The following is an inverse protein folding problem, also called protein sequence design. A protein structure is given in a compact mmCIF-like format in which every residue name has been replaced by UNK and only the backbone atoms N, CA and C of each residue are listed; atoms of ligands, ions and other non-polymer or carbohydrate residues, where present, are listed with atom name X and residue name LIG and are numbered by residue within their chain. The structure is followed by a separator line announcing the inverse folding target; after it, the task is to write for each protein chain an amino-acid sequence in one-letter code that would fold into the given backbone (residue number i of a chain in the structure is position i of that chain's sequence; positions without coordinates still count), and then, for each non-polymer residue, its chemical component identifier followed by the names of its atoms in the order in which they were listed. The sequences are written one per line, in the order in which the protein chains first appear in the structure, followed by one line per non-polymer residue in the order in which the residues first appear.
data_IF_943684308732
#
_entry.id   IF_943684308732
#
_cell.length_a   1.000
_cell.length_b   1.000
_cell.length_c   1.000
_cell.angle_alpha   90.00
_cell.angle_beta   90.00
_cell.angle_gamma   90.00
#
_symmetry.space_group_name_H-M   'P 1'
#
loop_
_entity.id
_entity.type
_entity.pdbx_description
1 polymer ?
#
# COMPACT_ATOMS: atom_id res chain seq x y z
N UNK A 1 12.96 30.16 63.39
CA UNK A 1 12.67 29.76 62.66
C UNK A 1 13.66 29.87 61.48
N UNK A 2 14.14 28.53 61.37
CA UNK A 2 15.01 28.24 60.24
C UNK A 2 14.89 28.12 58.88
N UNK A 3 14.63 28.54 57.76
CA UNK A 3 14.21 28.18 56.73
C UNK A 3 15.13 27.00 55.82
N UNK A 4 14.66 25.94 55.55
CA UNK A 4 15.44 24.80 54.77
C UNK A 4 14.88 25.56 53.61
N UNK A 5 15.89 25.72 52.55
CA UNK A 5 15.38 26.04 51.20
C UNK A 5 15.39 24.57 50.49
N UNK A 6 14.28 24.17 49.60
CA UNK A 6 13.95 23.13 48.74
C UNK A 6 15.23 22.60 48.11
N UNK A 7 16.30 22.35 48.30
CA UNK A 7 17.34 21.78 46.83
C UNK A 7 16.58 20.61 46.43
N UNK A 8 16.61 21.59 44.35
CA UNK A 8 15.90 19.91 43.84
C UNK A 8 16.97 19.29 43.67
N UNK A 9 16.73 17.84 43.38
CA UNK A 9 17.53 16.58 43.23
C UNK A 9 18.23 16.96 41.82
N UNK A 10 19.63 16.68 41.69
CA UNK A 10 20.34 16.88 40.44
C UNK A 10 19.10 16.19 39.33
N UNK A 11 19.18 16.76 37.89
CA UNK A 11 19.23 16.07 36.77
C UNK A 11 19.58 14.95 36.94
N UNK A 12 19.15 13.92 36.11
CA UNK A 12 18.84 12.16 35.72
C UNK A 12 20.60 12.72 34.25
N UNK A 13 21.25 11.96 34.67
CA UNK A 13 21.93 11.85 33.27
C UNK A 13 20.70 11.87 31.95
N UNK A 14 21.55 12.05 30.81
CA UNK A 14 20.67 11.88 29.08
C UNK A 14 20.64 10.06 29.39
N UNK A 15 19.72 9.64 29.02
CA UNK A 15 19.71 8.05 28.45
C UNK A 15 20.61 8.06 27.20
N UNK A 16 21.60 7.25 27.46
CA UNK A 16 22.61 6.84 26.04
C UNK A 16 21.24 5.94 24.84
N UNK A 17 21.02 6.63 23.60
CA UNK A 17 20.53 5.96 23.22
C UNK A 17 21.55 5.13 21.86
N UNK A 18 21.36 3.63 22.15
CA UNK A 18 21.79 2.67 20.93
C UNK A 18 21.21 3.03 18.90
N UNK A 19 21.73 3.87 18.92
CA UNK A 19 21.05 4.11 17.97
C UNK A 19 21.51 3.04 16.68
N UNK A 20 22.35 2.32 16.41
CA UNK A 20 23.16 1.16 16.04
C UNK A 20 21.84 0.15 15.89
N UNK A 21 21.82 -0.48 16.87
CA UNK A 21 20.27 -1.27 17.99
C UNK A 21 19.22 -0.72 17.08
N UNK A 22 18.81 0.43 17.15
CA UNK A 22 17.17 1.42 16.80
C UNK A 22 17.41 0.60 15.42
N UNK A 23 18.35 1.33 14.51
CA UNK A 23 18.49 0.66 13.04
C UNK A 23 18.93 -0.78 12.57
N UNK A 24 19.27 -1.21 13.09
CA UNK A 24 19.40 -2.74 12.63
C UNK A 24 17.66 -3.36 12.90
N UNK A 25 16.79 -3.18 14.13
CA UNK A 25 15.71 -3.51 14.27
C UNK A 25 14.83 -2.79 13.35
N UNK A 26 14.99 -1.95 12.79
CA UNK A 26 14.25 -1.50 11.94
C UNK A 26 14.21 -2.05 10.58
N UNK A 27 15.24 -1.96 9.87
CA UNK A 27 15.68 -3.07 8.50
C UNK A 27 15.16 -4.36 8.87
N UNK A 28 15.61 -5.20 9.81
CA UNK A 28 14.71 -6.20 9.92
C UNK A 28 12.94 -6.20 10.13
N UNK A 29 12.22 -5.07 10.73
CA UNK A 29 10.94 -5.30 10.42
C UNK A 29 10.94 -4.84 9.07
N UNK A 30 11.32 -3.91 8.28
CA UNK A 30 11.15 -3.80 7.02
C UNK A 30 11.59 -5.15 6.33
N UNK A 31 12.43 -5.54 6.06
CA UNK A 31 12.57 -6.90 5.33
C UNK A 31 11.41 -8.11 5.63
N UNK A 32 11.22 -7.84 6.78
CA UNK A 32 9.90 -9.14 7.61
C UNK A 32 8.72 -8.49 6.43
N UNK A 33 8.20 -7.38 6.54
CA UNK A 33 7.29 -6.57 5.99
C UNK A 33 7.29 -6.47 4.29
N UNK A 34 8.17 -6.56 3.92
CA UNK A 34 8.26 -6.56 2.36
C UNK A 34 8.05 -8.47 2.01
N UNK A 35 8.36 -9.38 2.74
CA UNK A 35 8.69 -10.74 2.48
C UNK A 35 7.27 -10.70 3.02
N UNK A 36 6.38 -10.44 3.42
CA UNK A 36 4.99 -10.63 3.87
C UNK A 36 4.24 -10.17 2.69
N UNK A 37 4.60 -9.06 1.94
CA UNK A 37 3.64 -8.19 0.70
C UNK A 37 4.23 -8.96 -0.34
N UNK A 38 5.51 -9.59 -0.30
CA UNK A 38 5.55 -10.43 -1.72
C UNK A 38 5.19 -11.93 -1.52
N UNK A 39 4.77 -12.47 -0.38
CA UNK A 39 4.03 -13.32 -0.28
C UNK A 39 2.49 -13.72 -0.66
N UNK A 40 2.46 -12.64 -0.11
CA UNK A 40 0.38 -12.21 -0.17
C UNK A 40 -0.12 -11.96 -1.49
N UNK A 41 1.27 -11.01 -2.47
CA UNK A 41 1.18 -10.71 -4.03
C UNK A 41 1.35 -12.14 -4.67
N UNK A 42 2.25 -13.04 -4.00
CA UNK A 42 2.52 -13.87 -4.69
C UNK A 42 0.93 -15.30 -4.40
N UNK A 43 0.20 -15.51 -3.58
CA UNK A 43 -1.07 -15.85 -3.35
C UNK A 43 -2.05 -15.37 -4.10
N UNK A 44 -2.06 -13.75 -4.21
CA UNK A 44 -3.05 -13.30 -5.13
C UNK A 44 -3.12 -13.45 -6.29
N UNK A 45 -2.12 -13.65 -7.06
CA UNK A 45 -2.02 -13.85 -8.35
C UNK A 45 -1.95 -15.44 -8.88
N UNK A 46 -1.43 -16.75 -7.76
CA UNK A 46 -1.71 -17.57 -8.22
C UNK A 46 -3.07 -18.08 -7.98
N UNK A 47 -3.96 -17.39 -7.10
CA UNK A 47 -5.22 -17.39 -7.35
C UNK A 47 -6.31 -16.66 -8.33
N UNK A 48 -5.63 -15.34 -8.79
CA UNK A 48 -6.55 -14.68 -10.08
C UNK A 48 -6.18 -15.35 -11.51
N UNK A 49 -5.26 -16.19 -11.50
CA UNK A 49 -4.75 -17.09 -12.50
C UNK A 49 -5.56 -18.06 -12.81
N UNK A 50 -5.77 -19.08 -11.19
CA UNK A 50 -6.39 -20.04 -11.05
C UNK A 50 -7.91 -19.95 -11.27
N UNK A 51 -8.55 -18.54 -11.16
CA UNK A 51 -10.11 -18.37 -11.27
C UNK A 51 -10.00 -17.66 -12.63
N UNK A 52 -8.85 -17.87 -13.79
CA UNK A 52 -9.30 -17.55 -15.02
C UNK A 52 -9.42 -15.98 -14.95
N UNK A 53 -8.61 -14.75 -14.28
CA UNK A 53 -8.46 -13.78 -14.14
C UNK A 53 -7.38 -13.14 -14.67
N UNK A 54 -7.20 -12.54 -15.76
CA UNK A 54 -5.94 -11.74 -16.47
C UNK A 54 -5.27 -10.70 -15.74
N UNK A 55 -6.42 -9.75 -15.54
CA UNK A 55 -6.35 -8.74 -14.54
C UNK A 55 -7.16 -8.37 -13.63
N UNK A 56 -6.86 -7.19 -13.23
CA UNK A 56 -7.64 -6.43 -11.76
C UNK A 56 -7.57 -5.22 -11.93
N UNK A 57 -8.27 -4.34 -12.42
CA UNK A 57 -7.85 -2.86 -12.22
C UNK A 57 -8.72 -1.95 -11.18
N UNK A 58 -8.26 -1.97 -9.90
CA UNK A 58 -8.76 -0.99 -8.95
C UNK A 58 -8.85 0.83 -9.17
N UNK A 59 -9.90 1.21 -8.88
CA UNK A 59 -9.63 2.48 -9.15
C UNK A 59 -9.64 3.11 -7.84
N UNK A 60 -8.74 3.97 -7.39
CA UNK A 60 -8.18 4.83 -5.80
C UNK A 60 -8.69 6.23 -6.15
N UNK A 61 -9.05 6.35 -4.75
CA UNK A 61 -8.94 8.20 -4.44
C UNK A 61 -8.09 8.25 -3.06
N UNK A 62 -6.66 8.57 -3.06
CA UNK A 62 -5.81 9.15 -2.30
C UNK A 62 -5.66 10.60 -1.94
N UNK A 63 -6.51 11.06 -0.46
CA UNK A 63 -6.24 12.36 0.24
C UNK A 63 -5.33 12.67 1.06
N UNK A 64 -4.31 13.39 1.76
CA UNK A 64 -3.39 13.56 2.72
C UNK A 64 -2.74 12.71 3.18
N UNK A 65 -4.13 11.67 4.29
CA UNK A 65 -3.25 10.83 5.16
C UNK A 65 -4.21 9.22 4.42
N UNK A 66 -5.28 9.43 3.36
CA UNK A 66 -6.12 8.31 3.87
C UNK A 66 -6.14 8.04 2.39
N UNK A 67 -5.80 6.36 1.56
CA UNK A 67 -6.16 5.89 0.33
C UNK A 67 -7.53 5.27 0.00
N UNK A 68 -8.23 4.86 -0.67
CA UNK A 68 -9.77 4.49 -0.80
C UNK A 68 -9.85 4.02 -2.37
N UNK A 69 -9.78 2.58 -1.70
CA UNK A 69 -10.01 2.00 -3.03
C UNK A 69 -11.48 2.51 -3.25
N UNK A 70 -12.36 2.86 -4.64
CA UNK A 70 -13.73 3.42 -4.79
C UNK A 70 -13.93 2.35 -5.86
N UNK A 71 -13.03 1.60 -6.67
CA UNK A 71 -13.96 0.83 -7.80
C UNK A 71 -13.06 -0.48 -7.67
N UNK A 72 -13.22 -1.42 -8.27
CA UNK A 72 -12.74 -3.11 -8.60
C UNK A 72 -13.80 -3.59 -9.90
N UNK A 73 -12.83 -3.69 -11.05
CA UNK A 73 -13.49 -4.44 -12.34
C UNK A 73 -12.07 -5.74 -12.28
N UNK A 74 -12.64 -6.98 -12.95
CA UNK A 74 -11.75 -7.55 -12.56
C UNK A 74 -12.06 -8.35 -14.35
N UNK A 75 -10.95 -8.83 -15.57
CA UNK A 75 -11.41 -9.54 -16.99
C UNK A 75 -10.39 -10.61 -17.01
N UNK A 76 -11.34 -11.47 -18.02
CA UNK A 76 -10.69 -12.84 -18.37
C UNK A 76 -10.33 -12.71 -19.91
N UNK A 77 -9.42 -12.14 -20.36
CA UNK A 77 -8.39 -11.57 -21.23
C UNK A 77 -9.08 -10.41 -21.83
N UNK A 78 -10.13 -9.92 -22.96
CA UNK A 78 -10.31 -8.59 -23.06
C UNK A 78 -11.82 -8.54 -22.54
N UNK A 79 -12.68 -9.63 -21.96
CA UNK A 79 -14.27 -9.36 -21.33
C UNK A 79 -14.06 -9.19 -19.92
N UNK A 80 -14.33 -8.40 -19.41
CA UNK A 80 -14.90 -8.23 -18.18
C UNK A 80 -15.94 -8.87 -17.12
N UNK A 81 -15.68 -9.52 -16.15
CA UNK A 81 -16.47 -10.28 -15.83
C UNK A 81 -16.26 -10.22 -14.06
N UNK A 82 -17.63 -10.63 -13.56
CA UNK A 82 -17.27 -10.42 -11.87
C UNK A 82 -16.14 -10.63 -11.00
N UNK A 83 -15.36 -10.70 -10.04
CA UNK A 83 -14.68 -10.86 -9.28
C UNK A 83 -15.13 -12.10 -8.63
N UNK A 84 -14.31 -13.32 -8.46
CA UNK A 84 -14.83 -14.21 -7.75
C UNK A 84 -15.11 -13.89 -6.40
N UNK A 85 -15.96 -14.82 -5.82
CA UNK A 85 -16.42 -14.93 -4.37
C UNK A 85 -15.99 -15.77 -3.78
N UNK A 86 -14.49 -15.88 -3.84
CA UNK A 86 -13.30 -17.21 -3.12
C UNK A 86 -12.69 -16.36 -2.05
N UNK A 87 -12.10 -17.13 -1.04
CA UNK A 87 -11.40 -16.78 0.21
C UNK A 87 -10.12 -17.43 -0.15
N UNK A 88 -8.82 -16.44 0.18
CA UNK A 88 -7.83 -16.90 0.27
C UNK A 88 -6.77 -16.44 0.99
N UNK A 89 -5.90 -17.18 1.36
CA UNK A 89 -4.68 -17.36 2.13
C UNK A 89 -4.35 -15.85 2.42
N UNK A 90 -4.54 -14.92 2.94
CA UNK A 90 -3.99 -13.74 3.48
C UNK A 90 -3.17 -13.71 4.89
N UNK A 91 -2.24 -12.94 4.92
CA UNK A 91 -1.61 -12.26 6.33
C UNK A 91 -1.61 -10.96 6.69
N UNK A 92 -1.79 -10.58 7.09
CA UNK A 92 -1.82 -8.49 7.78
C UNK A 92 -0.50 -7.92 8.04
N UNK A 93 -0.30 -7.08 7.66
CA UNK A 93 0.99 -6.63 7.61
C UNK A 93 0.62 -5.22 9.11
N UNK A 94 -0.22 -5.37 9.97
CA UNK A 94 -0.65 -4.34 10.61
C UNK A 94 -0.39 -4.90 11.81
N UNK A 95 -0.30 -6.77 12.03
CA UNK A 95 -0.60 -6.96 13.28
C UNK A 95 1.38 -7.07 13.81
N UNK A 96 1.41 -7.40 15.18
CA UNK A 96 2.94 -8.02 15.71
C UNK A 96 3.31 -9.38 15.34
N UNK A 97 2.64 -10.06 15.57
CA UNK A 97 2.46 -11.20 15.50
C UNK A 97 1.38 -12.16 14.22
N UNK A 98 1.76 -11.79 13.14
CA UNK A 98 0.87 -11.82 12.27
C UNK A 98 0.77 -13.27 11.39
N UNK A 99 -0.58 -13.88 11.75
CA UNK A 99 -0.88 -14.91 11.85
C UNK A 99 -1.54 -15.27 10.28
N UNK A 100 -1.56 -16.32 9.42
CA UNK A 100 -2.37 -16.48 8.14
C UNK A 100 -3.92 -16.58 8.70
N UNK A 101 -4.47 -16.05 8.05
CA UNK A 101 -5.74 -15.73 7.99
C UNK A 101 -6.67 -16.44 6.25
N UNK A 102 -8.04 -16.52 6.44
CA UNK A 102 -8.33 -16.46 4.90
C UNK A 102 -9.14 -15.00 4.83
N UNK A 103 -9.17 -14.31 3.80
CA UNK A 103 -9.46 -12.75 3.64
C UNK A 103 -10.75 -13.37 2.14
N UNK A 104 -11.87 -12.79 1.40
CA UNK A 104 -12.20 -12.49 0.88
C UNK A 104 -11.21 -11.81 -0.53
N UNK A 105 -10.91 -12.66 -1.88
CA UNK A 105 -10.05 -12.04 -2.86
C UNK A 105 -10.52 -10.39 -3.37
N UNK A 106 -12.00 -10.14 -3.11
CA UNK A 106 -11.83 -8.68 -3.27
C UNK A 106 -11.48 -7.87 -2.10
N UNK A 107 -11.61 -8.57 -1.14
CA UNK A 107 -10.70 -7.67 0.22
C UNK A 107 -9.39 -7.99 0.30
N UNK A 108 -8.71 -8.91 -0.18
CA UNK A 108 -7.24 -9.21 -0.02
C UNK A 108 -6.56 -8.13 -1.37
N UNK A 109 -7.66 -8.32 -2.56
CA UNK A 109 -6.89 -7.19 -3.49
C UNK A 109 -6.79 -5.88 -3.15
N UNK A 110 -8.28 -5.01 -2.49
CA UNK A 110 -8.38 -3.94 -1.80
C UNK A 110 -7.43 -3.69 -0.84
N UNK A 111 -6.59 -4.24 -0.33
CA UNK A 111 -5.95 -4.27 0.99
C UNK A 111 -4.57 -4.16 0.23
N UNK A 112 -4.06 -5.10 -0.45
CA UNK A 112 -2.60 -5.05 -0.86
C UNK A 112 -2.63 -3.86 -1.70
N UNK A 113 -3.52 -3.07 -2.78
CA UNK A 113 -3.76 -2.08 -3.38
C UNK A 113 -2.82 -0.64 -2.38
N UNK A 114 -4.45 -0.91 -1.71
CA UNK A 114 -4.30 0.36 -0.39
C UNK A 114 -2.70 0.35 0.39
N UNK A 115 -2.28 -0.71 0.43
CA UNK A 115 -0.67 -1.13 1.73
C UNK A 115 -0.04 -0.70 0.43
N UNK A 116 0.35 -1.16 -0.97
CA UNK A 116 0.91 -0.43 -2.04
C UNK A 116 1.31 1.14 -2.07
N UNK A 117 0.19 1.21 -2.09
CA UNK A 117 -0.19 2.97 -2.65
C UNK A 117 0.34 3.98 -1.36
N UNK A 118 -0.06 3.54 -0.65
CA UNK A 118 0.70 3.98 1.09
C UNK A 118 2.21 3.78 1.19
N UNK A 119 2.99 2.61 0.89
CA UNK A 119 4.26 2.91 1.26
C UNK A 119 4.68 3.34 -0.50
N UNK A 120 4.15 3.25 -1.44
CA UNK A 120 4.56 4.46 -2.66
C UNK A 120 4.78 5.66 -1.78
N UNK A 121 3.44 6.59 -1.40
CA UNK A 121 3.45 7.67 -1.11
C UNK A 121 4.66 8.04 -0.03
N UNK A 122 4.51 7.18 0.87
CA UNK A 122 5.41 7.23 1.53
C UNK A 122 6.84 7.62 1.47
N UNK A 123 7.30 6.50 0.29
CA UNK A 123 8.41 6.72 0.01
C UNK A 123 8.57 8.13 -1.28
N UNK A 124 7.06 8.44 -1.54
CA UNK A 124 7.27 9.93 -2.70
C UNK A 124 7.66 10.91 -1.23
N UNK A 125 7.96 11.22 -0.67
CA UNK A 125 7.64 12.19 0.12
C UNK A 125 6.42 13.28 0.05
N UNK A 126 5.73 12.71 -0.75
CA UNK A 126 4.69 13.99 -1.48
C UNK A 126 3.13 13.25 -0.71
N UNK A 127 2.40 14.27 0.42
CA UNK A 127 1.17 13.80 0.44
C UNK A 127 -0.05 14.56 -0.94
N UNK A 128 0.36 14.73 -1.62
CA UNK A 128 -0.51 15.21 -2.71
C UNK A 128 -1.62 14.84 -2.78
N UNK A 129 -2.67 15.30 -2.99
CA UNK A 129 -4.06 14.29 -3.32
C UNK A 129 -4.38 13.81 -4.98
N UNK A 130 -4.38 12.33 -5.07
CA UNK A 130 -4.31 11.77 -5.84
C UNK A 130 -5.77 11.16 -6.64
N UNK A 131 -6.36 10.65 -7.76
CA UNK A 131 -6.96 9.47 -8.30
C UNK A 131 -6.01 8.86 -8.96
N UNK A 132 -6.43 7.89 -9.70
CA UNK A 132 -6.05 6.94 -10.46
C UNK A 132 -6.71 5.94 -10.38
N UNK A 133 -5.47 4.47 -11.37
CA UNK A 133 -6.18 2.85 -11.21
C UNK A 133 -4.80 2.48 -11.17
N UNK A 134 -4.76 1.30 -10.15
CA UNK A 134 -4.01 0.14 -10.25
C UNK A 134 -4.03 -0.60 -10.97
N UNK A 135 -3.34 -1.47 -11.54
CA UNK A 135 -3.79 -2.97 -12.30
C UNK A 135 -2.95 -4.22 -11.96
N UNK A 136 -3.35 -5.10 -11.00
CA UNK A 136 -2.66 -6.58 -11.28
C UNK A 136 -2.51 -6.85 -12.33
N UNK A 137 -2.12 -7.07 -13.07
CA UNK A 137 -1.57 -8.29 -14.39
C UNK A 137 -1.06 -9.83 -13.82
N UNK A 138 -1.95 -10.49 -13.48
CA UNK A 138 -1.66 -11.95 -12.94
C UNK A 138 -1.15 -12.92 -13.94
N UNK A 139 -1.03 -12.47 -15.82
CA UNK A 139 -0.36 -13.10 -16.50
C UNK A 139 0.89 -13.14 -16.53
N UNK A 140 1.05 -11.61 -16.67
CA UNK A 140 2.37 -11.00 -16.12
C UNK A 140 3.30 -11.10 -14.65
N UNK A 141 2.76 -11.31 -13.96
CA UNK A 141 2.36 -10.72 -12.44
C UNK A 141 3.30 -9.85 -12.15
N UNK A 142 2.81 -8.51 -12.76
CA UNK A 142 3.16 -6.99 -12.54
C UNK A 142 1.86 -6.22 -12.17
N UNK A 143 2.53 -4.79 -11.61
CA UNK A 143 1.66 -4.19 -11.16
C UNK A 143 1.75 -2.70 -12.20
N UNK A 144 0.67 -2.51 -12.45
CA UNK A 144 0.79 -0.95 -13.51
C UNK A 144 0.16 -0.31 -12.72
N UNK A 145 0.65 0.76 -12.04
CA UNK A 145 0.04 2.16 -11.52
C UNK A 145 -0.36 3.53 -12.79
N UNK A 146 -1.53 4.15 -13.00
CA UNK A 146 -1.72 5.03 -13.30
C UNK A 146 -2.05 5.89 -11.92
N UNK A 147 -1.15 6.64 -11.53
CA UNK A 147 -1.70 8.25 -10.96
C UNK A 147 -1.35 9.51 -11.26
N UNK A 148 -2.51 10.27 -11.25
CA UNK A 148 -3.06 11.12 -11.27
C UNK A 148 -2.92 12.06 -10.49
N UNK A 149 -1.95 12.70 -10.59
CA UNK A 149 -1.68 14.23 -8.78
C UNK A 149 -2.76 15.06 -9.00
N UNK A 150 -3.95 15.35 -8.42
CA UNK A 150 -4.58 16.48 -8.27
C UNK A 150 -3.71 18.02 -8.39
N UNK A 151 -4.06 18.74 -9.31
CA UNK A 151 -3.54 20.37 -9.59
C UNK A 151 -4.29 21.08 -8.82
N UNK A 152 -3.57 21.76 -7.98
CA UNK A 152 -4.00 22.69 -7.08
C UNK A 152 -4.81 23.44 -7.82
N UNK A 153 -4.65 23.52 -9.40
CA UNK A 153 -5.02 24.68 -10.13
C UNK A 153 -5.30 23.96 -11.65
N UNK A 154 -6.64 23.19 -11.80
CA UNK A 154 -7.32 22.75 -12.94
C UNK A 154 -8.69 23.36 -12.44
N UNK A 155 -8.66 24.64 -13.65
CA UNK A 155 -10.00 25.14 -14.27
C UNK A 155 -11.16 24.31 -14.07
N UNK A 156 -12.04 24.11 -13.46
CA UNK A 156 -13.28 23.11 -13.54
C UNK A 156 -13.75 23.61 -15.78
N UNK A 157 -13.09 22.61 -16.00
CA UNK A 157 -13.72 21.89 -17.31
C UNK A 157 -13.57 20.26 -17.65
N UNK A 158 -14.82 19.92 -18.64
CA UNK A 158 -15.04 18.88 -18.70
C UNK A 158 -14.34 17.69 -18.96
N UNK A 159 -14.43 16.48 -18.54
CA UNK A 159 -12.81 15.53 -18.83
C UNK A 159 -12.60 15.83 -20.16
N UNK A 160 -10.84 15.72 -19.93
CA UNK A 160 -10.71 15.26 -21.55
C UNK A 160 -9.94 14.28 -21.59
N UNK A 161 -10.17 13.53 -22.76
CA UNK A 161 -10.10 12.54 -22.97
C UNK A 161 -8.72 12.41 -23.37
N UNK A 162 -7.56 11.71 -22.34
CA UNK A 162 -5.97 12.15 -22.96
C UNK A 162 -5.50 10.84 -23.15
N UNK A 163 -5.19 10.29 -23.86
CA UNK A 163 -4.75 9.00 -24.93
C UNK A 163 -3.28 8.43 -24.43
N UNK A 164 -3.54 7.36 -23.93
CA UNK A 164 -2.52 6.60 -22.74
C UNK A 164 -1.38 6.51 -23.88
N UNK A 165 0.04 6.86 -23.68
CA UNK A 165 1.00 6.35 -23.86
C UNK A 165 2.41 5.61 -23.09
N UNK A 166 2.23 4.32 -23.68
CA UNK A 166 3.00 3.74 -22.50
C UNK A 166 4.13 3.91 -22.33
N UNK A 167 5.18 4.05 -21.62
CA UNK A 167 6.73 3.99 -21.49
C UNK A 167 6.82 2.97 -20.52
N UNK A 168 7.24 1.78 -20.97
CA UNK A 168 7.84 0.64 -19.77
C UNK A 168 9.12 1.10 -19.51
N UNK A 169 9.15 0.99 -18.70
CA UNK A 169 11.02 0.98 -18.00
C UNK A 169 11.06 -0.28 -17.21
N UNK A 170 12.53 -0.79 -17.02
CA UNK A 170 12.81 -2.44 -16.40
C UNK A 170 13.01 -2.08 -14.95
N UNK A 171 12.58 -2.99 -13.85
CA UNK A 171 13.28 -2.93 -12.85
C UNK A 171 13.92 -4.70 -12.91
#
# INVERSE_FOLDING_TARGET
MRQNSPTLPAPLPPASTDFHGLQARHAEAEARLAALMAANMTRLYDHLTRAGITHVMVSFHCDHDICRIIGLTAWADDVECPCPDVTIPYVALDQPAPAPGNLALRHAIARIACDVLQDLRAASGTARAADGSFCFDAAARANLLDYNPCDAMAPSGPPQACAASYAQGPW
#
